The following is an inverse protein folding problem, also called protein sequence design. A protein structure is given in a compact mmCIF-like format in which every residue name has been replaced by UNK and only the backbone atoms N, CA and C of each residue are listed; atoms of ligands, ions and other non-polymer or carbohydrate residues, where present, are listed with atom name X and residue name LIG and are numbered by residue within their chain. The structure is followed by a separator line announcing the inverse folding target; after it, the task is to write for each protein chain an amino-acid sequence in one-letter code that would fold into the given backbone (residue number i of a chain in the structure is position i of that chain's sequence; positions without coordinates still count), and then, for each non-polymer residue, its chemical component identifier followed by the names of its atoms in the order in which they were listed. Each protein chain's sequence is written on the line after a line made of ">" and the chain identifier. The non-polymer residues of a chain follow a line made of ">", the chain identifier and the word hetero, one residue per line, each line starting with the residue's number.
data_IF_733913373856
#
_entry.id   IF_733913373856
#
_cell.length_a   1.000
_cell.length_b   1.000
_cell.length_c   1.000
_cell.angle_alpha   90.00
_cell.angle_beta   90.00
_cell.angle_gamma   90.00
#
_symmetry.space_group_name_H-M   'P 1'
#
loop_
_entity.id
_entity.type
_entity.pdbx_description
1 polymer ?
#
# COMPACT_ATOMS: atom_id res chain seq x y z
N UNK A 1 10.04 -11.40 -13.52
CA UNK A 1 10.76 -10.05 -14.44
C UNK A 1 11.99 -9.67 -13.77
N UNK A 2 12.87 -10.00 -14.36
CA UNK A 2 14.41 -10.04 -13.77
C UNK A 2 13.96 -8.74 -13.47
N UNK A 3 14.66 -8.07 -12.00
CA UNK A 3 15.25 -6.79 -11.55
C UNK A 3 14.14 -5.90 -11.01
N UNK A 4 13.06 -6.88 -10.50
CA UNK A 4 11.73 -5.74 -9.93
C UNK A 4 12.39 -5.34 -8.74
N UNK A 5 11.80 -4.24 -8.05
CA UNK A 5 12.36 -3.44 -6.78
C UNK A 5 11.04 -3.26 -6.16
N UNK A 6 10.54 -3.77 -4.81
CA UNK A 6 9.67 -3.42 -4.33
C UNK A 6 9.59 -2.07 -3.36
N UNK A 7 9.39 -0.94 -3.87
CA UNK A 7 9.87 0.44 -3.53
C UNK A 7 8.06 1.00 -2.11
N UNK A 8 7.07 0.24 -1.91
CA UNK A 8 6.21 0.69 -0.83
C UNK A 8 5.51 -0.55 -0.78
N UNK A 9 5.27 -0.63 0.53
CA UNK A 9 4.18 -1.80 1.12
C UNK A 9 3.46 -0.90 2.23
N UNK A 10 2.00 -1.10 2.57
CA UNK A 10 1.33 -0.46 3.25
C UNK A 10 -0.05 -1.28 3.82
N UNK A 11 -0.77 -1.21 5.07
CA UNK A 11 -2.06 -1.36 5.64
C UNK A 11 -2.71 -0.06 5.38
N UNK A 12 -4.18 -0.03 5.07
CA UNK A 12 -4.95 0.85 4.91
C UNK A 12 -6.03 0.58 5.39
N UNK A 13 -6.90 0.77 6.34
CA UNK A 13 -7.87 0.47 6.83
C UNK A 13 -9.28 1.87 6.82
N UNK A 14 -9.79 1.29 5.92
CA UNK A 14 -11.01 2.29 5.95
C UNK A 14 -12.39 2.29 6.94
N UNK A 15 -12.78 3.27 7.12
CA UNK A 15 -13.69 3.14 8.44
C UNK A 15 -14.24 5.07 8.84
N UNK A 16 -15.98 4.72 9.32
CA UNK A 16 -16.29 6.02 9.98
C UNK A 16 -15.92 6.50 11.29
N UNK A 17 -15.65 7.55 11.53
CA UNK A 17 -15.21 7.93 13.39
C UNK A 17 -14.07 7.77 13.80
N UNK A 18 -12.68 7.74 12.99
CA UNK A 18 -11.59 7.84 13.21
C UNK A 18 -11.29 9.47 13.99
N UNK A 19 -11.01 9.46 15.27
CA UNK A 19 -10.48 10.97 15.89
C UNK A 19 -8.87 11.04 15.33
N UNK A 20 -8.78 12.01 14.36
CA UNK A 20 -7.03 11.85 14.35
C UNK A 20 -6.65 12.71 15.28
N UNK A 21 -7.17 14.03 16.25
CA UNK A 21 -7.42 15.06 16.99
C UNK A 21 -6.51 13.54 18.46
N UNK A 22 -6.62 12.67 18.72
CA UNK A 22 -6.23 11.87 19.62
C UNK A 22 -5.05 11.61 19.43
N UNK A 23 -4.47 11.07 18.41
CA UNK A 23 -3.21 10.00 17.40
C UNK A 23 -1.93 11.37 17.57
N UNK A 24 -1.48 11.30 19.05
CA UNK A 24 -0.35 11.83 18.83
C UNK A 24 0.90 11.13 19.99
N UNK A 25 2.02 11.01 20.12
CA UNK A 25 2.73 10.56 20.63
C UNK A 25 2.86 9.85 21.85
N UNK A 26 1.78 10.69 22.79
CA UNK A 26 1.22 10.63 24.08
C UNK A 26 0.36 9.44 23.94
N UNK A 27 -0.34 9.66 23.36
CA UNK A 27 -1.18 8.19 22.78
C UNK A 27 -0.26 6.94 22.38
N UNK A 28 0.57 7.29 21.29
CA UNK A 28 1.03 5.63 20.73
C UNK A 28 1.67 5.32 21.82
N UNK A 29 2.42 5.87 22.45
CA UNK A 29 3.77 5.61 24.04
C UNK A 29 2.59 4.94 25.05
N UNK A 30 1.68 5.94 25.48
CA UNK A 30 0.33 5.40 26.56
C UNK A 30 -0.27 3.95 25.98
N UNK A 31 -0.64 3.91 25.08
CA UNK A 31 -1.04 2.43 24.58
C UNK A 31 -0.10 1.43 23.89
N UNK A 32 0.96 1.85 24.55
CA UNK A 32 2.29 0.46 24.04
C UNK A 32 1.82 0.31 22.33
N UNK A 33 1.69 0.99 21.66
CA UNK A 33 1.61 0.90 19.92
C UNK A 33 3.00 1.48 19.89
N UNK A 34 3.80 1.91 19.93
CA UNK A 34 5.06 1.66 20.06
C UNK A 34 5.87 2.18 21.26
N UNK A 35 7.04 1.82 20.88
CA UNK A 35 8.16 1.95 22.59
C UNK A 35 8.66 3.20 22.97
N UNK A 36 8.92 3.83 24.13
CA UNK A 36 9.38 4.50 24.47
C UNK A 36 10.43 5.38 24.01
N UNK A 37 11.38 4.98 23.52
CA UNK A 37 12.62 4.78 22.64
C UNK A 37 12.15 5.30 21.08
N UNK A 38 11.29 5.07 20.45
CA UNK A 38 10.87 5.53 19.39
C UNK A 38 11.01 7.07 19.40
N UNK A 39 11.61 7.72 18.34
CA UNK A 39 11.57 9.17 18.26
C UNK A 39 10.68 9.22 17.08
N UNK A 40 9.40 10.53 17.09
CA UNK A 40 8.55 11.13 15.98
C UNK A 40 9.49 12.03 15.85
N UNK A 41 9.25 12.15 14.22
CA UNK A 41 10.54 13.34 13.59
C UNK A 41 10.02 14.36 13.58
N UNK A 42 10.09 15.77 13.68
CA UNK A 42 10.03 17.00 14.02
C UNK A 42 9.11 17.59 12.50
N UNK A 43 9.27 16.97 11.50
CA UNK A 43 8.29 17.09 9.91
C UNK A 43 7.18 16.19 10.21
N UNK A 44 6.74 15.56 11.66
CA UNK A 44 5.31 15.26 11.65
C UNK A 44 4.36 16.27 12.14
N UNK A 45 3.23 16.01 11.19
CA UNK A 45 1.61 17.16 11.35
C UNK A 45 1.12 16.33 12.13
N UNK A 46 0.16 16.60 13.08
CA UNK A 46 -0.95 16.73 14.54
C UNK A 46 -1.69 17.81 14.13
N UNK A 47 -3.02 17.16 14.20
CA UNK A 47 -3.96 18.47 13.97
C UNK A 47 -5.62 17.53 14.35
N UNK A 48 -6.38 18.51 15.02
CA UNK A 48 -7.18 17.67 14.80
C UNK A 48 -8.08 17.08 14.12
N UNK A 49 -8.27 16.87 12.19
CA UNK A 49 -8.50 16.58 11.26
C UNK A 49 -7.81 15.81 10.50
N UNK A 50 -6.33 15.78 10.89
CA UNK A 50 -5.19 15.18 10.19
C UNK A 50 -3.73 14.87 10.82
N UNK A 51 -3.51 13.98 10.79
CA UNK A 51 -2.21 12.87 11.30
C UNK A 51 -1.15 12.51 10.66
N UNK A 52 0.11 13.07 10.31
CA UNK A 52 0.90 12.09 9.42
C UNK A 52 2.27 12.14 10.05
N UNK A 53 2.48 11.28 10.88
CA UNK A 53 3.48 10.72 12.05
C UNK A 53 4.88 10.26 11.43
N UNK A 54 5.93 10.46 11.16
CA UNK A 54 6.99 10.31 10.47
C UNK A 54 7.72 9.78 11.57
N UNK A 55 8.41 8.56 11.28
CA UNK A 55 9.77 7.88 12.51
C UNK A 55 10.76 6.90 11.18
N UNK A 56 11.57 6.23 11.90
CA UNK A 56 12.53 5.56 11.27
C UNK A 56 12.15 4.28 11.01
N UNK A 57 11.18 3.67 11.62
CA UNK A 57 10.54 2.67 11.17
C UNK A 57 9.34 2.39 10.47
N UNK A 58 8.52 3.53 10.44
CA UNK A 58 6.86 3.73 9.57
C UNK A 58 6.90 5.02 9.29
N UNK A 59 5.75 5.37 8.62
CA UNK A 59 4.87 6.61 8.03
C UNK A 59 3.36 6.30 8.52
N UNK A 60 3.06 6.85 9.98
CA UNK A 60 1.50 6.78 9.75
C UNK A 60 0.79 8.33 9.33
N UNK A 61 -0.25 7.91 8.48
CA UNK A 61 -1.52 8.96 8.34
C UNK A 61 -2.60 8.28 8.83
N UNK A 62 -3.24 9.38 9.49
CA UNK A 62 -4.98 8.97 9.90
C UNK A 62 -5.86 10.36 9.60
N UNK A 63 -6.69 10.23 9.29
CA UNK A 63 -8.12 11.13 8.68
C UNK A 63 -9.14 10.25 9.33
N UNK A 64 -10.29 11.16 9.54
CA UNK A 64 -11.72 10.71 9.62
C UNK A 64 -12.12 9.85 9.10
N UNK A 65 -11.79 9.13 8.06
CA UNK A 65 -12.70 8.41 7.16
C UNK A 65 -11.59 7.26 7.05
N UNK A 66 -9.90 6.91 7.19
CA UNK A 66 -8.85 6.16 7.29
C UNK A 66 -8.09 5.98 8.27
N UNK A 67 -7.40 5.10 8.53
CA UNK A 67 -5.89 5.25 8.79
C UNK A 67 -5.05 4.33 7.75
N UNK A 68 -3.56 4.93 7.66
CA UNK A 68 -2.98 4.15 6.23
C UNK A 68 -1.04 4.18 7.28
N UNK A 69 -0.81 2.61 7.40
CA UNK A 69 0.67 2.33 8.19
C UNK A 69 1.49 1.87 7.11
N UNK A 70 2.18 2.70 6.36
CA UNK A 70 3.40 2.83 5.48
C UNK A 70 4.40 1.96 6.32
N UNK A 71 4.96 0.35 5.72
CA UNK A 71 6.61 0.08 6.22
C UNK A 71 7.55 0.59 6.05
N UNK A 72 8.22 0.52 6.93
CA UNK A 72 9.89 1.52 6.22
C UNK A 72 10.63 0.21 6.55
N UNK A 73 10.77 -0.38 8.02
CA UNK A 73 11.89 -1.44 8.46
C UNK A 73 10.75 -2.55 8.92
N UNK A 74 10.23 -2.96 9.98
CA UNK A 74 10.08 -4.30 10.66
C UNK A 74 8.49 -4.51 10.30
N UNK A 75 8.05 -5.37 9.53
CA UNK A 75 6.90 -6.00 9.35
C UNK A 75 5.72 -6.43 10.32
N UNK A 76 6.84 -7.19 11.03
CA UNK A 76 6.46 -7.58 12.75
C UNK A 76 5.32 -6.89 13.43
N UNK A 77 6.33 -5.45 13.62
CA UNK A 77 6.16 -4.39 14.67
C UNK A 77 5.18 -3.63 14.34
N UNK A 78 4.73 -3.38 12.67
CA UNK A 78 4.13 -3.23 11.96
C UNK A 78 2.47 -3.57 11.97
N UNK A 79 2.45 -4.66 11.89
CA UNK A 79 1.45 -5.54 11.81
C UNK A 79 0.77 -5.65 13.62
N UNK A 80 1.58 -6.40 14.28
CA UNK A 80 0.90 -6.03 15.47
C UNK A 80 1.02 -4.14 15.75
N UNK A 81 1.02 -3.23 15.47
CA UNK A 81 0.68 -1.43 15.15
C UNK A 81 -1.07 -1.51 15.12
N UNK A 82 -0.54 -2.20 13.52
CA UNK A 82 -2.33 -1.86 12.71
C UNK A 82 -3.24 -2.78 13.89
N UNK A 83 -2.92 -4.30 14.33
CA UNK A 83 -3.65 -4.84 15.24
C UNK A 83 -4.04 -4.03 16.60
N UNK A 84 -2.94 -3.70 16.92
CA UNK A 84 -3.22 -2.63 18.54
C UNK A 84 -3.82 -1.53 18.22
N UNK A 85 -3.59 -0.48 17.03
CA UNK A 85 -4.48 0.44 16.76
C UNK A 85 -5.77 0.31 16.67
N UNK A 86 -6.24 -0.67 15.41
CA UNK A 86 -7.60 -1.16 15.21
C UNK A 86 -8.66 -1.44 16.77
N UNK A 87 -7.83 -2.06 17.52
CA UNK A 87 -8.37 -2.23 19.16
C UNK A 87 -8.67 -1.08 19.42
N UNK A 88 -7.60 -0.18 19.70
CA UNK A 88 -8.15 1.03 20.31
C UNK A 88 -8.96 1.72 19.71
N UNK A 89 -9.36 2.06 18.71
CA UNK A 89 -10.34 2.62 17.87
C UNK A 89 -11.46 1.81 17.89
N UNK A 90 -11.65 0.48 18.63
CA UNK A 90 -13.10 -0.17 18.32
C UNK A 90 -14.32 0.33 18.28
N UNK A 91 -14.53 1.70 18.40
CA UNK A 91 -16.05 2.40 17.89
C UNK A 91 -15.73 2.85 16.58
N UNK A 92 -14.80 2.94 15.78
CA UNK A 92 -15.39 3.31 14.59
C UNK A 92 -16.22 2.02 13.66
N UNK A 93 -16.70 2.69 12.76
CA UNK A 93 -17.54 1.64 11.79
C UNK A 93 -16.39 1.11 11.10
N UNK A 94 -15.88 0.25 11.05
CA UNK A 94 -14.98 -0.44 9.55
C UNK A 94 -15.54 -0.96 8.38
N UNK A 95 -14.88 -0.83 7.38
CA UNK A 95 -15.65 -0.59 6.37
C UNK A 95 -14.63 -1.46 5.43
N UNK A 96 -13.38 -1.21 5.36
CA UNK A 96 -12.36 -2.20 4.32
C UNK A 96 -11.19 -2.11 4.92
N UNK A 97 -10.72 -3.01 4.25
CA UNK A 97 -8.94 -3.32 4.82
C UNK A 97 -8.56 -3.39 3.25
N UNK A 98 -7.31 -2.49 2.79
CA UNK A 98 -6.17 -2.77 1.81
C UNK A 98 -5.46 -3.07 2.05
N UNK A 99 -4.28 -4.16 1.55
CA UNK A 99 -2.96 -4.43 1.87
C UNK A 99 -2.31 -3.97 0.61
N UNK A 100 -1.29 -3.10 0.83
CA UNK A 100 -0.69 -2.79 -0.49
C UNK A 100 0.82 -3.49 -1.04
N UNK A 101 0.99 -3.52 -2.02
CA UNK A 101 2.64 -3.74 -2.48
C UNK A 101 2.37 -3.04 -3.70
N UNK A 102 4.04 -2.23 -3.96
CA UNK A 102 4.15 -1.30 -4.89
C UNK A 102 5.24 -2.12 -5.41
N UNK A 103 5.72 -1.98 -6.85
CA UNK A 103 7.21 -2.59 -7.35
C UNK A 103 7.69 -1.87 -8.72
N UNK A 104 8.27 -1.89 -8.72
CA UNK A 104 8.92 -0.65 -9.86
C UNK A 104 9.97 -1.73 -10.59
N UNK A 105 9.57 -1.84 -12.01
CA UNK A 105 10.62 -2.99 -13.03
C UNK A 105 11.00 -1.42 -14.32
N UNK A 106 12.43 -1.95 -14.62
CA UNK A 106 12.67 -0.83 -15.80
C UNK A 106 11.99 -1.29 -16.92
N UNK A 107 11.23 -0.50 -18.03
CA UNK A 107 11.19 -0.78 -19.09
C UNK A 107 11.71 -0.96 -20.38
N UNK A 108 12.88 -2.01 -20.24
CA UNK A 108 13.59 -1.78 -21.09
C UNK A 108 13.12 -2.83 -21.93
N UNK A 109 13.54 -2.77 -23.68
CA UNK A 109 13.07 -3.41 -24.28
C UNK A 109 11.67 -3.42 -24.52
N UNK A 110 10.52 -2.47 -24.15
CA UNK A 110 9.53 -1.98 -24.32
C UNK A 110 8.65 -3.12 -23.69
N UNK A 111 8.95 -3.46 -22.86
CA UNK A 111 8.28 -4.60 -21.78
C UNK A 111 6.77 -4.50 -21.61
N UNK A 112 6.33 -2.70 -21.63
CA UNK A 112 5.19 -2.26 -21.45
C UNK A 112 4.03 -2.93 -22.42
N UNK A 113 4.83 -2.79 -23.82
CA UNK A 113 4.04 -3.29 -25.14
C UNK A 113 4.15 -4.79 -25.31
N UNK A 114 4.97 -4.92 -24.91
CA UNK A 114 5.33 -7.00 -24.72
C UNK A 114 4.07 -7.59 -23.94
N UNK A 115 3.65 -7.10 -22.44
CA UNK A 115 2.76 -7.15 -21.57
C UNK A 115 1.49 -6.99 -22.07
N UNK A 116 1.09 -5.84 -22.75
CA UNK A 116 -0.49 -4.85 -22.99
C UNK A 116 -0.58 -4.88 -24.32
N UNK A 117 0.02 -4.47 -25.06
CA UNK A 117 -0.48 -4.70 -26.75
C UNK A 117 -0.89 -5.48 -27.13
N UNK A 118 -2.09 -5.11 -27.87
CA UNK A 118 -2.63 -6.39 -28.64
C UNK A 118 -3.06 -5.45 -29.92
N UNK A 119 -2.38 -5.88 -30.85
CA UNK A 119 -1.76 -5.44 -32.20
C UNK A 119 -3.35 -5.05 -33.36
N UNK A 120 -4.08 -6.10 -32.65
CA UNK A 120 -5.58 -6.33 -33.27
C UNK A 120 -6.78 -5.57 -32.76
N UNK A 121 -6.39 -4.98 -31.53
CA UNK A 121 -7.29 -4.03 -31.28
C UNK A 121 -7.34 -2.37 -32.06
N UNK A 122 -7.81 -1.97 -32.67
CA UNK A 122 -8.13 -0.81 -33.44
C UNK A 122 -7.53 0.41 -32.23
N UNK A 123 -8.19 0.30 -31.36
CA UNK A 123 -7.76 1.46 -30.06
C UNK A 123 -5.86 1.33 -29.99
N UNK A 124 -5.28 0.14 -29.81
CA UNK A 124 -3.65 -0.29 -29.81
C UNK A 124 -3.58 -0.08 -31.25
N UNK A 125 -3.82 -0.18 -32.16
CA UNK A 125 -3.29 0.17 -33.14
C UNK A 125 -2.68 1.83 -33.38
N UNK A 126 -4.23 3.27 -32.85
CA UNK A 126 -4.24 4.04 -33.08
C UNK A 126 -2.72 4.57 -31.96
N UNK A 127 -2.55 3.98 -31.10
CA UNK A 127 -1.53 4.57 -29.93
C UNK A 127 -0.17 3.79 -29.92
N UNK A 128 -0.02 3.03 -31.08
CA UNK A 128 1.13 2.39 -31.40
C UNK A 128 2.38 2.84 -32.29
N UNK A 129 2.82 3.95 -31.27
CA UNK A 129 3.94 4.93 -32.04
C UNK A 129 5.18 4.32 -31.49
N UNK A 130 6.22 5.20 -31.68
CA UNK A 130 7.76 5.07 -30.96
C UNK A 130 7.90 5.89 -29.11
N UNK A 131 6.83 6.64 -28.89
CA UNK A 131 6.68 7.17 -27.89
C UNK A 131 5.34 6.57 -26.82
N UNK A 132 4.87 5.67 -27.82
CA UNK A 132 3.49 4.80 -27.17
C UNK A 132 4.37 4.11 -26.09
N UNK A 133 3.57 4.17 -24.36
CA UNK A 133 3.69 3.39 -23.45
C UNK A 133 2.07 2.61 -23.22
N UNK A 134 2.45 1.59 -22.61
CA UNK A 134 1.00 0.89 -22.34
C UNK A 134 1.32 0.12 -20.83
N UNK A 135 -0.19 -0.11 -20.26
CA UNK A 135 -0.28 -0.28 -19.10
C UNK A 135 -1.65 -1.24 -18.73
N UNK A 136 -2.15 -1.56 -17.50
CA UNK A 136 -3.10 -2.07 -17.29
C UNK A 136 -3.88 -2.32 -16.20
N UNK A 137 -5.07 -2.47 -16.12
CA UNK A 137 -5.69 -3.16 -14.79
C UNK A 137 -6.32 -4.42 -14.50
N UNK A 138 -6.19 -5.01 -13.94
CA UNK A 138 -6.03 -6.85 -13.43
C UNK A 138 -6.88 -6.78 -12.46
N UNK A 139 -8.01 -7.27 -12.33
CA UNK A 139 -8.78 -7.65 -10.94
C UNK A 139 -9.27 -9.07 -10.78
N UNK A 140 -9.37 -9.61 -9.60
CA UNK A 140 -9.63 -11.13 -9.59
C UNK A 140 -9.34 -11.27 -7.87
N UNK A 141 -10.21 -12.54 -7.70
CA UNK A 141 -10.77 -13.13 -6.04
C UNK A 141 -9.76 -13.57 -5.81
N UNK A 142 -8.71 -13.45 -4.61
CA UNK A 142 -7.87 -14.42 -4.27
C UNK A 142 -8.01 -14.32 -2.55
N UNK A 143 -8.33 -15.33 -1.82
CA UNK A 143 -8.61 -15.92 -0.49
C UNK A 143 -10.19 -15.46 -0.54
N UNK A 144 -10.09 -14.17 0.46
CA UNK A 144 -11.13 -13.55 0.94
C UNK A 144 -10.75 -11.96 0.37
N UNK A 145 -10.21 -12.19 -0.36
CA UNK A 145 -10.06 -10.64 -0.75
C UNK A 145 -9.83 -10.80 -1.98
N UNK A 146 -10.68 -9.29 -2.97
CA UNK A 146 -10.50 -8.96 -4.24
C UNK A 146 -8.80 -8.02 -4.34
N UNK A 147 -8.07 -8.99 -5.26
CA UNK A 147 -6.51 -8.40 -5.70
C UNK A 147 -7.08 -7.49 -6.85
N UNK A 148 -6.41 -6.32 -6.95
CA UNK A 148 -6.44 -5.14 -7.57
C UNK A 148 -5.12 -4.94 -8.01
N UNK A 149 -4.65 -5.00 -9.13
CA UNK A 149 -2.83 -4.93 -9.95
C UNK A 149 -3.24 -3.46 -10.53
N UNK A 150 -3.00 -2.68 -10.92
CA UNK A 150 -2.50 -1.88 -11.77
C UNK A 150 -1.43 -1.34 -12.18
N UNK A 151 -0.79 -1.66 -13.36
CA UNK A 151 -0.20 -0.93 -13.87
C UNK A 151 0.38 -0.62 -14.85
N UNK A 152 1.50 0.81 -14.27
CA UNK A 152 1.45 2.07 -15.26
C UNK A 152 2.57 2.28 -15.63
N UNK A 153 3.09 3.46 -16.63
CA UNK A 153 4.42 3.58 -17.53
C UNK A 153 4.80 4.92 -16.05
N UNK A 154 5.54 4.94 -15.42
CA UNK A 154 6.59 5.70 -15.17
C UNK A 154 7.43 6.49 -15.35
N UNK A 155 8.44 7.55 -14.51
CA UNK A 155 9.40 7.48 -15.06
C UNK A 155 10.22 7.72 -13.78
N UNK A 156 11.43 7.52 -13.35
CA UNK A 156 12.28 7.07 -12.22
C UNK A 156 13.14 8.13 -12.61
N UNK A 157 13.69 9.44 -11.74
CA UNK A 157 15.01 10.21 -11.61
C UNK A 157 16.20 9.39 -10.77
N UNK A 158 17.17 9.75 -11.44
CA UNK A 158 18.48 8.86 -10.82
C UNK A 158 19.16 10.14 -10.31
N UNK A 159 20.00 9.90 -9.10
CA UNK A 159 21.18 10.65 -8.63
C UNK A 159 21.61 11.61 -9.39
N UNK A 160 21.91 11.37 -10.55
CA UNK A 160 22.60 12.47 -11.41
C UNK A 160 21.70 13.02 -12.48
N UNK A 161 20.53 13.25 -12.33
CA UNK A 161 19.21 13.79 -12.94
C UNK A 161 18.58 13.03 -14.30
N UNK A 162 19.20 11.99 -14.64
CA UNK A 162 19.20 10.96 -15.70
C UNK A 162 17.74 10.26 -15.21
N UNK A 163 16.67 10.13 -16.20
CA UNK A 163 15.23 9.42 -16.19
C UNK A 163 15.33 8.28 -16.78
N UNK A 164 14.39 7.11 -16.29
CA UNK A 164 14.59 5.87 -16.73
C UNK A 164 13.23 5.79 -16.60
N UNK A 165 12.60 4.90 -17.53
CA UNK A 165 11.68 4.24 -17.95
C UNK A 165 10.94 3.19 -17.01
N UNK A 166 10.33 3.42 -16.63
CA UNK A 166 9.64 2.30 -15.80
C UNK A 166 8.39 1.87 -15.67
N UNK A 167 8.36 0.94 -15.43
CA UNK A 167 6.70 0.10 -15.20
C UNK A 167 6.78 0.30 -13.13
N UNK A 168 5.29 0.48 -13.22
CA UNK A 168 5.19 0.60 -11.37
C UNK A 168 3.84 -0.33 -11.65
N UNK A 169 3.96 -1.68 -10.75
CA UNK A 169 3.05 -2.42 -10.47
C UNK A 169 2.60 -1.96 -9.03
N UNK A 170 1.15 -1.97 -9.15
CA UNK A 170 0.55 -1.56 -7.51
C UNK A 170 -0.38 -2.63 -7.42
N UNK A 171 -0.45 -3.61 -6.34
CA UNK A 171 -1.02 -4.83 -5.94
C UNK A 171 -2.20 -4.12 -4.72
N UNK A 172 -3.26 -4.13 -4.77
CA UNK A 172 -3.68 -4.12 -3.59
C UNK A 172 -4.85 -5.10 -3.29
N UNK A 173 -4.74 -5.73 -2.22
CA UNK A 173 -5.30 -6.81 -1.78
C UNK A 173 -6.70 -6.25 -0.40
N UNK A 174 -7.80 -6.08 -1.36
CA UNK A 174 -8.97 -5.77 -0.36
C UNK A 174 -9.69 -6.21 -0.16
N UNK A 175 -9.98 -6.25 0.94
CA UNK A 175 -11.37 -7.06 2.32
C UNK A 175 -12.21 -6.15 2.49
N UNK A 176 -13.74 -6.58 2.18
CA UNK A 176 -14.81 -5.63 2.88
C UNK A 176 -14.62 -6.34 4.04
N UNK A 177 -15.07 -5.15 5.65
CA UNK A 177 -15.57 -5.30 6.41
C UNK A 177 -17.20 -5.46 6.70
N UNK A 178 -17.82 -6.13 7.41
CA UNK A 178 -19.07 -6.48 8.18
C UNK A 178 -19.14 -6.32 9.44
N UNK A 179 -19.59 -5.55 9.82
CA UNK A 179 -20.30 -5.03 10.82
C UNK A 179 -19.62 -5.92 12.42
N UNK A 180 -20.24 -6.64 13.03
CA UNK A 180 -19.41 -6.95 14.07
C UNK A 180 -18.26 -7.51 14.17
N UNK A 181 -17.99 -8.48 12.97
CA UNK A 181 -16.88 -9.56 12.85
C UNK A 181 -15.19 -8.63 12.30
N UNK A 182 -15.38 -6.76 11.89
CA UNK A 182 -14.59 -6.02 11.44
C UNK A 182 -13.34 -6.71 11.52
N UNK A 183 -12.83 -6.25 13.43
CA UNK A 183 -11.80 -6.54 14.17
C UNK A 183 -11.28 -7.95 13.83
N UNK A 184 -12.13 -8.77 13.44
CA UNK A 184 -11.63 -10.38 13.25
C UNK A 184 -11.16 -10.70 12.24
N UNK A 185 -12.04 -10.20 10.73
CA UNK A 185 -11.62 -10.32 9.55
C UNK A 185 -10.41 -8.94 9.26
N UNK A 186 -10.35 -7.66 9.87
CA UNK A 186 -8.99 -6.90 10.16
C UNK A 186 -7.55 -7.86 10.30
N UNK A 187 -7.82 -8.74 11.80
CA UNK A 187 -6.87 -9.59 12.51
C UNK A 187 -6.70 -10.43 11.37
N UNK A 188 -7.29 -10.84 10.57
CA UNK A 188 -7.15 -12.33 9.31
C UNK A 188 -6.73 -11.85 8.10
N UNK A 189 -6.77 -10.76 7.84
CA UNK A 189 -6.22 -9.59 6.53
C UNK A 189 -4.68 -9.72 6.85
N UNK A 190 -4.36 -9.00 8.58
CA UNK A 190 -3.17 -8.48 8.57
C UNK A 190 -2.38 -9.84 8.58
N UNK A 191 -2.96 -10.75 9.06
CA UNK A 191 -2.18 -12.58 9.41
C UNK A 191 -1.53 -12.86 8.06
N UNK A 192 -2.46 -12.64 6.78
CA UNK A 192 -2.36 -13.23 5.35
C UNK A 192 -1.35 -12.18 4.87
N UNK A 193 -0.59 -11.26 5.61
CA UNK A 193 0.16 -10.39 5.17
C UNK A 193 1.28 -11.33 4.21
N UNK A 194 2.12 -11.69 5.11
CA UNK A 194 2.98 -12.41 4.32
C UNK A 194 2.81 -13.53 3.05
N UNK A 195 1.67 -14.03 3.03
CA UNK A 195 0.97 -14.92 1.43
C UNK A 195 0.81 -13.84 0.59
N UNK A 196 0.38 -12.83 0.96
CA UNK A 196 -0.07 -11.62 0.08
C UNK A 196 1.43 -11.02 -0.91
N UNK A 197 2.51 -10.60 -0.07
CA UNK A 197 3.37 -10.23 -0.11
C UNK A 197 4.50 -11.36 -1.09
N UNK A 198 4.10 -12.92 -0.60
CA UNK A 198 4.66 -13.82 -1.69
C UNK A 198 4.19 -14.09 -2.87
N UNK A 199 3.06 -14.07 -2.99
CA UNK A 199 2.10 -13.64 -3.79
C UNK A 199 2.19 -12.77 -5.33
N UNK A 200 2.63 -11.66 -5.02
CA UNK A 200 3.42 -10.70 -5.16
C UNK A 200 4.84 -10.73 -5.94
N UNK A 201 5.56 -11.41 -4.77
CA UNK A 201 6.94 -11.53 -5.35
C UNK A 201 6.83 -12.91 -6.59
N UNK A 202 5.88 -13.62 -6.02
CA UNK A 202 6.07 -14.79 -7.98
C UNK A 202 5.85 -14.17 -8.48
N UNK A 203 4.40 -13.26 -8.77
CA UNK A 203 4.55 -12.72 -10.25
C UNK A 203 5.41 -12.00 -10.33
N UNK A 204 6.36 -11.40 -9.53
CA UNK A 204 7.22 -10.24 -10.06
C UNK A 204 8.77 -10.78 -10.38
N UNK A 205 8.63 -12.36 -9.75
CA UNK A 205 9.70 -13.32 -10.60
C UNK A 205 9.94 -13.72 -11.44
N UNK A 206 8.06 -13.97 -11.96
CA UNK A 206 7.87 -15.10 -13.29
C UNK A 206 8.20 -14.12 -14.07
#
# INVERSE_FOLDING_TARGET
>A
MKNSELIGRNIKIIGDGFNPGIVNEFFLKSSKLIGDDLQIKSNSITTPQFVQIFTDQFVLLCLPDHFQYNFIKDENAGKRFVLGFSKKFSVVNYRAIGINFDYVVKDEKELSKELFFKSESPIFREFNTESSKFGGFLTKKYRNSIINLTVKPTTGIKPDGNKDDLLHFSFNFHTELLGIKALDDIKKSVMDFDKFHSYCDKIMNA
#
